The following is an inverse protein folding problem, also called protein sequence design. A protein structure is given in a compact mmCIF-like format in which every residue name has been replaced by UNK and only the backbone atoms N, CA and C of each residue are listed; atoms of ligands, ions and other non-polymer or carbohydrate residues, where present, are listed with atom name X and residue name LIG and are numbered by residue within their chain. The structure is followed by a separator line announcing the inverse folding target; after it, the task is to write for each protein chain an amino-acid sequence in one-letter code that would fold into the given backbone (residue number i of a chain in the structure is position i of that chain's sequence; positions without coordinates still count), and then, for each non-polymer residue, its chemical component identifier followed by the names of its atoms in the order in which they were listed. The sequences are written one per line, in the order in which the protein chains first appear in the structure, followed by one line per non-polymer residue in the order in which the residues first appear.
data_IF_746931917227
#
_entry.id   IF_746931917227
#
_cell.length_a   1.000
_cell.length_b   1.000
_cell.length_c   1.000
_cell.angle_alpha   90.00
_cell.angle_beta   90.00
_cell.angle_gamma   90.00
#
_symmetry.space_group_name_H-M   'P 1'
#
loop_
_entity.id
_entity.type
_entity.pdbx_description
1 polymer ?
#
# COMPACT_ATOMS: atom_id res chain seq x y z
N UNK A 1 10.31 -10.14 9.43
CA UNK A 1 8.75 -10.04 9.98
C UNK A 1 7.86 -10.69 9.42
N UNK A 2 7.76 -12.07 9.34
CA UNK A 2 6.23 -12.50 8.73
C UNK A 2 5.53 -12.06 8.94
N UNK A 3 4.81 -11.58 8.18
CA UNK A 3 3.11 -11.07 8.10
C UNK A 3 2.58 -11.95 8.52
N UNK A 4 1.57 -11.92 9.71
CA UNK A 4 0.89 -13.06 10.24
C UNK A 4 -0.31 -12.90 9.41
N UNK A 5 -0.88 -14.01 9.25
CA UNK A 5 -2.28 -14.06 7.96
C UNK A 5 -3.48 -13.31 7.98
N UNK A 6 -3.38 -13.19 9.41
CA UNK A 6 -4.27 -12.30 10.40
C UNK A 6 -4.33 -11.03 10.03
N UNK A 7 -3.19 -10.12 9.63
CA UNK A 7 -2.97 -9.32 9.38
C UNK A 7 -3.71 -8.70 8.29
N UNK A 8 -3.71 -8.98 6.99
CA UNK A 8 -3.95 -8.88 5.88
C UNK A 8 -5.80 -9.84 5.64
N UNK A 9 -5.84 -10.80 6.83
CA UNK A 9 -7.13 -10.71 6.50
C UNK A 9 -8.59 -9.11 7.12
N UNK A 10 -7.54 -9.27 8.03
CA UNK A 10 -8.59 -7.75 9.14
C UNK A 10 -8.34 -6.63 8.24
N UNK A 11 -7.37 -6.50 7.29
CA UNK A 11 -7.30 -5.00 6.35
C UNK A 11 -8.67 -5.59 5.31
N UNK A 12 -8.44 -6.49 4.29
CA UNK A 12 -9.84 -7.47 3.94
C UNK A 12 -10.75 -6.77 4.68
N UNK A 13 -11.15 -7.72 5.60
CA UNK A 13 -12.38 -7.54 6.14
C UNK A 13 -12.99 -5.71 6.62
N UNK A 14 -11.80 -5.25 6.97
CA UNK A 14 -12.49 -3.42 7.04
C UNK A 14 -12.79 -3.03 5.79
N UNK A 15 -11.63 -3.22 4.87
CA UNK A 15 -11.97 -2.67 3.09
C UNK A 15 -13.43 -3.18 2.87
N UNK A 16 -13.78 -4.64 3.18
CA UNK A 16 -15.27 -5.09 2.31
C UNK A 16 -16.04 -4.42 3.10
N UNK A 17 -16.10 -4.13 4.69
CA UNK A 17 -17.11 -3.43 5.11
C UNK A 17 -17.33 -1.76 4.69
N UNK A 18 -16.18 -0.74 4.83
CA UNK A 18 -16.35 0.24 4.23
C UNK A 18 -16.41 0.62 2.79
N UNK A 19 -16.55 -0.34 2.12
CA UNK A 19 -16.81 -0.30 0.32
C UNK A 19 -18.09 -0.96 -0.08
N UNK A 20 -18.67 -1.74 1.00
CA UNK A 20 -19.91 -3.25 1.10
C UNK A 20 -20.92 -2.39 -0.38
N UNK A 21 -21.17 -1.06 -0.58
CA UNK A 21 -21.85 -0.35 -1.53
C UNK A 21 -21.34 -0.13 -2.84
N UNK A 22 -20.29 -0.91 -3.28
CA UNK A 22 -19.28 -0.60 -4.16
C UNK A 22 -18.91 -1.85 -4.71
N UNK A 23 -19.68 -2.30 -5.48
CA UNK A 23 -19.29 -3.47 -6.13
C UNK A 23 -18.02 -3.71 -7.09
N UNK A 24 -17.52 -2.83 -7.80
CA UNK A 24 -15.91 -2.60 -7.90
C UNK A 24 -14.91 -2.63 -7.34
N UNK A 25 -15.19 -1.81 -6.43
CA UNK A 25 -14.41 -2.20 -5.37
C UNK A 25 -14.52 -3.22 -4.77
N UNK A 26 -15.05 -4.01 -4.09
CA UNK A 26 -14.77 -5.01 -3.83
C UNK A 26 -14.70 -6.35 -4.71
N UNK A 27 -14.64 -6.05 -5.74
CA UNK A 27 -13.70 -6.89 -6.73
C UNK A 27 -12.16 -6.94 -6.75
N UNK A 28 -11.75 -5.52 -6.54
CA UNK A 28 -10.53 -5.14 -6.35
C UNK A 28 -9.89 -5.57 -4.90
N UNK A 29 -10.41 -5.70 -4.05
CA UNK A 29 -10.61 -5.95 -2.64
C UNK A 29 -10.04 -7.99 -3.10
N UNK A 30 -10.95 -8.62 -3.29
CA UNK A 30 -10.77 -9.94 -3.90
C UNK A 30 -9.95 -10.18 -4.17
N UNK A 31 -9.76 -9.39 -5.54
CA UNK A 31 -8.47 -9.41 -6.51
C UNK A 31 -6.83 -9.48 -5.55
N UNK A 32 -7.20 -8.38 -4.77
CA UNK A 32 -6.03 -8.05 -3.23
C UNK A 32 -5.68 -9.24 -2.60
N UNK A 33 -6.45 -9.64 -2.00
CA UNK A 33 -6.70 -10.99 -0.97
C UNK A 33 -6.10 -12.14 -1.68
N UNK A 34 -6.64 -12.71 -2.87
CA UNK A 34 -6.10 -13.41 -3.75
C UNK A 34 -4.30 -13.50 -3.98
N UNK A 35 -4.44 -12.63 -4.50
CA UNK A 35 -2.90 -12.14 -5.41
C UNK A 35 -1.83 -11.41 -4.62
N UNK A 36 -2.30 -10.94 -3.22
CA UNK A 36 -1.28 -10.06 -3.06
C UNK A 36 0.14 -10.65 -2.05
N UNK A 37 0.75 -10.37 -2.59
CA UNK A 37 2.22 -10.81 -2.44
C UNK A 37 3.24 -9.59 -1.67
N UNK A 38 4.05 -9.36 -0.78
CA UNK A 38 4.78 -8.55 0.00
C UNK A 38 6.26 -7.59 -1.08
N UNK A 39 5.94 -8.65 -2.18
CA UNK A 39 6.72 -7.72 -3.11
C UNK A 39 5.95 -7.47 -4.72
N UNK A 40 4.27 -7.14 -4.17
CA UNK A 40 3.49 -6.11 -5.46
C UNK A 40 3.29 -5.19 -4.25
N UNK A 41 3.92 -4.59 -3.32
CA UNK A 41 3.40 -3.41 -2.32
C UNK A 41 2.65 -2.28 -3.28
N UNK A 42 3.78 -2.05 -4.11
CA UNK A 42 4.19 -0.47 -4.67
C UNK A 42 3.63 -0.73 -5.75
N UNK A 43 3.15 -2.00 -6.47
CA UNK A 43 2.42 -2.16 -7.89
C UNK A 43 0.78 -1.93 -7.43
N UNK A 44 0.09 -2.37 -5.81
CA UNK A 44 -0.61 -2.59 -5.67
C UNK A 44 -1.11 -0.74 -5.15
N UNK A 45 0.03 -0.15 -4.95
CA UNK A 45 -0.01 1.64 -4.45
C UNK A 45 -0.16 2.46 -5.67
N UNK A 46 0.29 1.92 -6.60
CA UNK A 46 0.34 2.22 -7.63
C UNK A 46 -0.76 2.45 -9.06
N UNK A 47 -1.22 0.87 -8.69
CA UNK A 47 -2.46 1.06 -9.58
C UNK A 47 -3.31 2.03 -9.30
N UNK A 48 -4.42 2.45 -10.11
CA UNK A 48 -5.18 2.92 -10.01
C UNK A 48 -6.68 1.96 -9.01
N UNK A 49 -6.49 2.27 -7.47
CA UNK A 49 -6.99 1.50 -6.73
C UNK A 49 -7.37 1.73 -5.29
N UNK A 50 -8.62 1.42 -4.79
CA UNK A 50 -8.49 1.98 -3.14
C UNK A 50 -7.28 1.98 -2.66
N UNK A 51 -6.69 1.49 -2.07
CA UNK A 51 -5.49 1.41 -1.35
C UNK A 51 -4.61 2.52 -1.80
N UNK A 52 -4.21 3.16 -2.46
CA UNK A 52 -4.02 4.80 -2.65
C UNK A 52 -4.39 5.86 -1.93
N UNK A 53 -5.98 6.04 -2.41
CA UNK A 53 -6.73 6.77 -1.33
C UNK A 53 -6.67 6.47 -0.33
N UNK A 54 -6.81 4.93 0.14
CA UNK A 54 -7.16 4.66 1.39
C UNK A 54 -5.79 5.12 2.51
N UNK A 55 -4.87 4.56 1.56
CA UNK A 55 -3.41 4.85 2.65
C UNK A 55 -3.07 6.27 2.80
N UNK A 56 -3.20 7.21 1.66
CA UNK A 56 -2.66 9.00 1.88
C UNK A 56 -3.97 9.61 2.07
N UNK A 57 -5.27 9.03 2.18
CA UNK A 57 -6.31 9.98 3.03
C UNK A 57 -5.80 9.62 4.57
N UNK A 58 -5.87 8.77 5.26
CA UNK A 58 -5.86 8.38 6.72
C UNK A 58 -4.59 9.32 7.00
N UNK A 59 -2.96 8.97 6.15
CA UNK A 59 -1.90 9.74 6.34
C UNK A 59 -2.20 11.16 6.86
N UNK A 60 -3.24 12.25 5.73
CA UNK A 60 -3.19 13.42 5.86
C UNK A 60 -4.26 14.00 7.41
N UNK A 61 -5.35 13.06 7.18
CA UNK A 61 -6.29 13.35 8.29
C UNK A 61 -5.46 12.69 10.02
N UNK A 62 -4.81 12.30 9.87
CA UNK A 62 -4.41 11.23 11.14
C UNK A 62 -4.61 10.08 11.64
N UNK A 63 -5.60 9.50 10.81
CA UNK A 63 -6.76 8.41 11.09
C UNK A 63 -5.99 7.49 11.64
N UNK A 64 -5.28 7.72 12.79
CA UNK A 64 -4.57 6.12 12.94
C UNK A 64 -4.85 5.45 13.43
N UNK A 65 -6.39 5.09 13.62
CA UNK A 65 -6.95 3.34 13.61
C UNK A 65 -6.68 3.02 12.26
N UNK A 66 -6.82 4.07 11.18
CA UNK A 66 -6.88 3.06 9.69
C UNK A 66 -5.10 2.99 9.48
N UNK A 67 -4.70 3.75 9.84
CA UNK A 67 -3.08 3.53 9.98
C UNK A 67 -2.79 2.15 10.38
N UNK A 68 -3.10 2.10 11.31
CA UNK A 68 -3.02 0.74 12.03
C UNK A 68 -3.34 -0.42 11.33
N UNK A 69 -4.75 -0.80 11.18
CA UNK A 69 -5.30 -1.36 10.36
C UNK A 69 -3.95 -1.63 8.67
N UNK A 70 -3.79 -0.20 8.16
CA UNK A 70 -2.91 -0.67 7.24
C UNK A 70 -1.52 -1.07 7.18
N UNK A 71 -1.18 -1.14 8.80
CA UNK A 71 0.29 -1.42 8.90
C UNK A 71 1.39 -1.93 8.32
N UNK A 72 0.46 -3.34 8.24
CA UNK A 72 1.46 -3.94 7.37
C UNK A 72 1.60 -4.08 6.12
N UNK A 73 0.98 -3.34 5.30
CA UNK A 73 0.64 -3.21 3.59
C UNK A 73 1.78 -2.00 3.90
N UNK A 74 1.58 -1.28 4.71
CA UNK A 74 2.28 0.11 4.91
C UNK A 74 3.73 -0.44 5.03
N UNK A 75 4.38 -1.32 5.90
CA UNK A 75 5.40 -1.93 5.93
C UNK A 75 5.98 -2.75 4.72
N UNK A 76 5.35 -3.82 4.13
CA UNK A 76 6.06 -4.20 3.12
C UNK A 76 5.94 -2.87 2.07
N UNK A 77 5.33 -1.69 1.99
CA UNK A 77 5.16 -0.60 0.93
C UNK A 77 6.75 0.01 0.77
N UNK A 78 7.28 0.32 2.70
CA UNK A 78 8.45 1.39 3.10
C UNK A 78 9.26 0.47 2.66
N UNK A 79 9.09 -0.96 2.97
CA UNK A 79 10.34 -1.73 2.42
C UNK A 79 10.87 -1.82 0.95
N UNK A 80 9.67 -1.91 0.39
CA UNK A 80 9.97 -1.95 -1.20
C UNK A 80 10.77 -0.45 -1.50
N UNK A 81 9.89 0.29 -1.08
CA UNK A 81 10.19 1.87 -1.73
C UNK A 81 11.85 2.32 -1.07
N UNK A 82 12.40 1.75 -0.32
CA UNK A 82 13.82 1.87 0.36
C UNK A 82 14.91 1.04 -0.38
N UNK A 83 14.09 -0.53 -0.65
CA UNK A 83 15.08 -1.18 -1.76
C UNK A 83 15.25 -0.78 -3.08
N UNK A 84 14.36 0.09 -3.84
CA UNK A 84 13.86 0.57 -4.68
C UNK A 84 15.12 1.67 -5.03
N UNK A 85 14.75 2.64 -4.15
CA UNK A 85 16.04 3.72 -3.68
C UNK A 85 17.42 3.16 -3.41
N UNK A 86 17.68 2.35 -2.30
CA UNK A 86 18.81 1.77 -2.97
C UNK A 86 19.51 1.57 -3.38
N UNK A 87 18.78 0.79 -4.85
CA UNK A 87 19.08 0.22 -6.34
C UNK A 87 19.54 1.58 -7.08
N UNK A 88 18.20 2.76 -7.14
CA UNK A 88 18.45 3.71 -7.64
C UNK A 88 19.94 4.42 -7.35
N UNK A 89 20.13 4.70 -5.89
CA UNK A 89 21.14 5.37 -5.09
C UNK A 89 22.55 4.46 -5.44
N UNK A 90 22.95 3.03 -6.01
CA UNK A 90 23.93 2.70 -6.02
C UNK A 90 24.69 3.31 -7.16
N UNK A 91 23.45 3.16 -8.57
CA UNK A 91 23.90 3.16 -9.49
C UNK A 91 23.49 5.07 -10.29
N UNK A 92 23.58 5.70 -9.71
CA UNK A 92 23.71 7.40 -9.56
C UNK A 92 24.67 7.85 -9.09
N UNK A 93 25.92 8.30 -9.61
CA UNK A 93 26.93 9.27 -9.27
C UNK A 93 25.89 9.98 -9.10
N UNK A 94 26.43 10.90 -7.75
CA UNK A 94 25.74 11.41 -6.83
C UNK A 94 25.05 13.17 -7.09
N UNK A 95 24.47 13.08 -7.85
CA UNK A 95 23.74 14.12 -8.51
C UNK A 95 22.83 14.09 -8.05
N UNK A 96 22.04 15.35 -8.28
CA UNK A 96 20.76 16.00 -7.54
C UNK A 96 19.81 15.46 -8.30
N UNK A 97 18.81 14.66 -7.74
CA UNK A 97 17.13 13.84 -8.14
C UNK A 97 16.15 15.01 -8.00
N UNK A 98 15.78 16.06 -9.27
CA UNK A 98 14.61 16.94 -9.39
C UNK A 98 13.82 15.97 -9.82
N UNK A 99 12.53 16.20 -9.08
CA UNK A 99 11.09 15.84 -9.39
C UNK A 99 10.34 16.96 -9.68
N UNK A 100 9.50 16.84 -10.02
CA UNK A 100 8.21 17.91 -10.58
C UNK A 100 6.99 16.87 -10.27
N UNK A 101 5.90 17.52 -9.76
CA UNK A 101 4.75 17.62 -9.44
C UNK A 101 3.75 19.01 -9.87
N UNK A 102 2.99 18.36 -10.14
CA UNK A 102 1.63 19.40 -10.98
C UNK A 102 0.96 19.82 -9.84
#
# INVERSE_FOLDING_TARGET
MKHDHTSKTKLVEFCQTKYADNIFQLSLIEEFEQEYKNTLAIQCYTKESYLYSMLNRPLREQNVETIMKMGFFLHDLHKQIVNMHNEQSKTRDHNKFIVYRG
#
